data_IF_233737112071
#
_entry.id   IF_233737112071
#
_cell.length_a   1.000
_cell.length_b   1.000
_cell.length_c   1.000
_cell.angle_alpha   90.00
_cell.angle_beta   90.00
_cell.angle_gamma   90.00
#
_symmetry.space_group_name_H-M   'P 1'
#
loop_
_entity.id
_entity.type
_entity.pdbx_description
1 polymer ?
#
# COMPACT_ATOMS: atom_id res chain seq x y z
N UNK A 1 -11.47 33.35 -6.31
CA UNK A 1 -12.05 32.54 -5.81
C UNK A 1 -11.49 31.33 -4.47
N UNK A 2 -10.01 31.30 -3.64
CA UNK A 2 -9.19 30.33 -3.30
C UNK A 2 -10.31 29.16 -2.48
N UNK A 3 -10.61 28.36 -3.45
CA UNK A 3 -11.32 27.49 -2.66
C UNK A 3 -10.64 26.79 -1.60
N UNK A 4 -10.68 27.35 -0.31
CA UNK A 4 -9.67 27.16 0.97
C UNK A 4 -10.34 25.47 1.51
N UNK A 5 -9.25 24.56 1.16
CA UNK A 5 -9.72 22.74 1.33
C UNK A 5 -10.31 22.98 2.70
N UNK A 6 -11.85 22.64 2.77
CA UNK A 6 -12.47 22.57 4.23
C UNK A 6 -11.74 21.37 4.38
N UNK A 7 -11.33 21.21 5.90
CA UNK A 7 -10.94 20.26 7.01
C UNK A 7 -11.44 18.52 6.63
N UNK A 8 -12.76 18.47 6.43
CA UNK A 8 -13.64 17.44 6.24
C UNK A 8 -13.34 16.88 4.86
N UNK A 9 -13.25 17.86 3.97
CA UNK A 9 -13.32 17.27 1.96
C UNK A 9 -11.47 16.83 2.08
N UNK A 10 -10.68 17.48 2.91
CA UNK A 10 -9.10 16.84 3.06
C UNK A 10 -9.53 15.38 3.61
N UNK A 11 -10.09 15.40 4.94
CA UNK A 11 -9.60 13.93 5.62
C UNK A 11 -10.94 12.97 5.14
N UNK A 12 -11.76 13.44 4.66
CA UNK A 12 -13.30 12.04 3.12
C UNK A 12 -11.62 11.91 2.23
N UNK A 13 -11.29 12.94 1.41
CA UNK A 13 -10.52 12.52 0.17
C UNK A 13 -9.40 11.63 0.85
N UNK A 14 -8.76 11.91 2.37
CA UNK A 14 -7.82 10.73 2.73
C UNK A 14 -8.34 9.53 3.39
N UNK A 15 -9.27 9.38 3.52
CA UNK A 15 -10.33 8.47 4.00
C UNK A 15 -10.73 7.52 2.37
N UNK A 16 -11.19 8.06 1.59
CA UNK A 16 -11.81 7.93 0.16
C UNK A 16 -10.44 6.89 -0.73
N UNK A 17 -9.82 7.46 -0.55
CA UNK A 17 -8.07 7.25 -0.66
C UNK A 17 -7.61 5.47 -0.72
N UNK A 18 -7.56 5.79 0.78
CA UNK A 18 -7.19 4.69 1.53
C UNK A 18 -8.39 3.40 1.57
N UNK A 19 -9.99 3.28 1.03
CA UNK A 19 -10.60 2.41 0.76
C UNK A 19 -10.52 1.97 -0.52
N UNK A 20 -10.25 2.79 -1.96
CA UNK A 20 -9.87 2.60 -3.10
C UNK A 20 -8.54 1.80 -3.01
N UNK A 21 -7.65 2.20 -2.52
CA UNK A 21 -6.61 1.59 -2.44
C UNK A 21 -6.30 0.27 -1.74
N UNK A 22 -7.51 -0.20 -0.92
CA UNK A 22 -7.74 -1.50 -0.21
C UNK A 22 -8.43 -2.10 -1.13
N UNK A 23 -9.55 -1.46 -1.64
CA UNK A 23 -10.14 -2.32 -2.57
C UNK A 23 -9.76 -2.90 -4.14
N UNK A 24 -8.70 -2.09 -4.69
CA UNK A 24 -7.86 -2.64 -5.58
C UNK A 24 -6.81 -3.95 -5.66
N UNK A 25 -6.50 -3.65 -4.08
CA UNK A 25 -5.56 -4.77 -3.56
C UNK A 25 -6.13 -5.73 -3.42
N UNK A 26 -7.34 -6.04 -3.01
CA UNK A 26 -8.19 -7.22 -3.11
C UNK A 26 -8.37 -7.51 -3.90
N UNK A 27 -9.01 -6.83 -4.42
CA UNK A 27 -9.05 -7.27 -6.42
C UNK A 27 -7.77 -8.29 -6.97
N UNK A 28 -6.81 -7.54 -6.66
CA UNK A 28 -5.60 -8.09 -7.17
C UNK A 28 -5.51 -9.48 -6.28
N UNK A 29 -4.75 -9.54 -5.19
CA UNK A 29 -5.23 -10.70 -4.20
C UNK A 29 -5.76 -11.53 -4.95
N UNK A 30 -6.97 -11.53 -4.72
CA UNK A 30 -8.52 -12.38 -5.29
C UNK A 30 -7.85 -12.95 -6.30
N UNK A 31 -7.88 -11.90 -7.45
CA UNK A 31 -7.35 -12.57 -8.64
C UNK A 31 -5.91 -13.58 -8.96
N UNK A 32 -4.88 -13.19 -7.76
CA UNK A 32 -3.58 -14.06 -7.72
C UNK A 32 -3.70 -15.11 -6.84
N UNK A 33 -5.02 -15.14 -6.07
CA UNK A 33 -5.09 -16.75 -5.50
C UNK A 33 -6.14 -17.46 -5.98
N UNK A 34 -6.59 -17.39 -7.22
CA UNK A 34 -7.42 -17.90 -7.73
C UNK A 34 -6.76 -18.18 -9.73
N UNK A 35 -6.18 -17.42 -10.24
CA UNK A 35 -5.02 -17.48 -11.39
C UNK A 35 -3.72 -18.51 -10.77
N UNK A 36 -3.48 -18.30 -9.70
CA UNK A 36 -2.23 -19.01 -9.32
C UNK A 36 -2.39 -20.31 -9.53
N UNK A 37 -3.11 -20.78 -8.74
CA UNK A 37 -3.24 -22.67 -8.52
C UNK A 37 -4.21 -22.98 -9.91
N UNK A 38 -5.18 -21.87 -10.63
CA UNK A 38 -5.51 -22.30 -11.83
C UNK A 38 -3.98 -22.59 -12.71
N UNK A 39 -2.92 -22.08 -13.22
CA UNK A 39 -1.84 -21.79 -13.59
C UNK A 39 -0.94 -22.86 -13.06
N UNK A 40 -0.74 -23.45 -11.55
CA UNK A 40 -0.39 -24.37 -11.00
C UNK A 40 -0.75 -25.95 -11.38
N UNK A 41 -2.28 -26.36 -11.24
CA UNK A 41 -3.09 -27.06 -12.01
C UNK A 41 -2.43 -27.48 -13.51
N UNK A 42 -2.77 -26.36 -14.47
CA UNK A 42 -2.33 -26.54 -15.61
C UNK A 42 -0.93 -26.83 -16.14
N UNK A 43 -0.07 -26.38 -15.23
CA UNK A 43 1.20 -26.94 -15.29
C UNK A 43 1.79 -28.13 -15.23
N UNK A 44 1.29 -28.35 -14.13
CA UNK A 44 1.52 -30.06 -13.53
C UNK A 44 0.89 -31.20 -14.23
N UNK A 45 -0.29 -30.81 -15.19
CA UNK A 45 -0.86 -31.48 -15.91
C UNK A 45 -0.50 -31.47 -17.38
N UNK A 46 0.26 -30.28 -17.37
CA UNK A 46 0.69 -30.04 -19.40
C UNK A 46 2.60 -30.16 -19.12
N UNK A 47 2.99 -29.83 -18.41
CA UNK A 47 4.69 -29.68 -18.41
C UNK A 47 4.89 -29.92 -16.77
N UNK A 48 4.93 -31.60 -15.95
CA UNK A 48 5.44 -31.62 -14.20
C UNK A 48 6.44 -31.56 -14.20
N UNK A 49 7.51 -31.94 -14.90
CA UNK A 49 8.94 -31.39 -15.61
C UNK A 49 9.49 -30.23 -15.19
N UNK A 50 8.93 -29.08 -15.09
CA UNK A 50 9.13 -28.04 -15.39
C UNK A 50 8.09 -26.65 -14.94
N UNK A 51 8.23 -26.49 -13.77
CA UNK A 51 7.39 -25.77 -12.56
C UNK A 51 7.17 -24.17 -13.16
N UNK A 52 7.00 -24.26 -14.53
CA UNK A 52 6.40 -22.67 -15.06
C UNK A 52 6.27 -21.51 -14.90
N UNK A 53 5.09 -21.84 -14.09
CA UNK A 53 3.98 -21.18 -13.01
C UNK A 53 4.51 -20.33 -11.85
N UNK A 54 5.95 -20.85 -11.09
CA UNK A 54 6.85 -19.77 -10.84
C UNK A 54 6.80 -18.52 -11.41
N UNK A 55 7.36 -18.93 -12.19
CA UNK A 55 7.52 -17.29 -12.78
C UNK A 55 6.34 -15.96 -13.02
N UNK A 56 5.02 -16.68 -13.09
CA UNK A 56 3.98 -15.56 -13.02
C UNK A 56 4.01 -15.18 -11.56
N UNK A 57 4.16 -16.41 -10.46
CA UNK A 57 3.53 -16.23 -9.57
C UNK A 57 4.82 -15.29 -8.70
N UNK A 58 5.97 -15.50 -8.86
CA UNK A 58 7.07 -14.91 -8.40
C UNK A 58 6.77 -12.85 -9.08
N UNK A 59 6.37 -12.81 -10.19
CA UNK A 59 6.80 -11.42 -10.66
C UNK A 59 5.59 -10.77 -9.98
N UNK A 60 4.42 -11.35 -10.25
CA UNK A 60 3.05 -10.80 -10.10
C UNK A 60 2.68 -10.61 -8.21
N UNK A 61 3.85 -12.01 -7.41
CA UNK A 61 3.43 -11.90 -6.18
C UNK A 61 4.80 -10.70 -5.42
N UNK A 62 5.20 -10.29 -6.06
CA UNK A 62 5.85 -9.25 -5.78
C UNK A 62 5.67 -7.94 -6.00
N UNK A 63 4.34 -7.17 -7.02
CA UNK A 63 3.78 -6.76 -7.08
C UNK A 63 2.39 -6.51 -5.98
N UNK A 64 1.91 -7.46 -5.95
CA UNK A 64 0.88 -7.37 -4.59
C UNK A 64 2.03 -7.76 -3.00
N UNK A 65 3.35 -8.39 -3.06
CA UNK A 65 3.69 -7.31 -1.72
C UNK A 65 4.22 -5.84 -1.32
N UNK A 66 4.34 -5.30 -3.03
CA UNK A 66 4.96 -3.90 -2.35
C UNK A 66 3.67 -3.15 -2.20
N UNK A 67 2.66 -3.43 -3.10
CA UNK A 67 0.89 -3.00 -2.74
C UNK A 67 0.58 -3.35 -0.86
N UNK A 68 0.75 -4.52 -0.62
CA UNK A 68 0.75 -5.16 0.34
C UNK A 68 0.91 -3.98 1.37
N UNK A 69 2.92 -3.51 1.41
CA UNK A 69 3.61 -2.88 2.01
C UNK A 69 2.78 -1.53 2.07
N UNK A 70 2.44 -1.08 1.06
CA UNK A 70 1.97 0.65 0.99
C UNK A 70 0.69 0.70 1.81
N UNK A 71 -0.17 -0.54 1.57
CA UNK A 71 -1.57 -0.13 2.09
C UNK A 71 -1.45 -0.74 3.55
N UNK A 72 -0.92 -1.91 4.17
CA UNK A 72 -0.81 -2.38 5.46
C UNK A 72 0.34 -1.54 6.55
N UNK A 73 1.42 -1.53 5.91
CA UNK A 73 2.86 -1.29 6.03
C UNK A 73 3.21 0.12 6.77
N UNK A 74 3.06 0.59 7.67
CA UNK A 74 4.13 1.04 8.55
C UNK A 74 4.95 2.63 8.49
N UNK A 75 4.56 2.77 7.26
CA UNK A 75 5.50 4.30 6.38
C UNK A 75 4.36 5.30 6.57
N UNK A 76 3.22 5.26 5.92
CA UNK A 76 2.02 6.70 6.59
C UNK A 76 2.18 6.81 8.00
N UNK A 77 2.13 5.74 8.95
CA UNK A 77 2.16 6.05 10.43
C UNK A 77 3.19 6.44 11.00
N UNK A 78 4.42 5.65 10.28
CA UNK A 78 5.65 6.03 11.17
C UNK A 78 6.09 7.96 10.18
N UNK A 79 5.50 7.86 9.04
CA UNK A 79 5.99 8.99 8.52
C UNK A 79 5.14 10.12 8.77
N UNK A 80 3.96 10.03 9.11
CA UNK A 80 2.77 10.92 9.96
C UNK A 80 3.12 11.28 11.55
N UNK A 81 4.40 10.55 12.26
CA UNK A 81 4.78 10.69 13.79
C UNK A 81 5.97 11.48 13.02
N UNK A 82 6.81 11.10 12.46
CA UNK A 82 8.25 11.63 12.22
C UNK A 82 7.66 13.67 11.47
N UNK A 83 6.54 13.67 11.02
CA UNK A 83 6.53 14.97 10.38
C UNK A 83 5.72 15.72 11.92
N UNK A 84 4.75 14.87 12.60
CA UNK A 84 4.79 15.66 14.02
C UNK A 84 5.91 16.11 14.63
N UNK A 85 6.78 15.06 14.94
CA UNK A 85 8.17 15.16 15.63
C UNK A 85 8.80 16.87 15.35
N UNK A 86 9.20 16.47 13.74
CA UNK A 86 9.52 17.93 13.69
C UNK A 86 9.09 18.97 13.38
N UNK A 87 7.64 19.54 13.52
CA UNK A 87 6.36 20.30 13.87
C UNK A 87 6.68 20.59 15.05
N UNK A 88 6.65 19.65 15.70
CA UNK A 88 6.77 20.00 17.63
C UNK A 88 8.09 20.63 17.86
N UNK A 89 9.39 20.05 17.35
CA UNK A 89 10.20 20.96 17.31
C UNK A 89 10.62 21.81 17.01
N UNK A 90 10.20 22.48 15.88
CA UNK A 90 10.10 23.90 15.46
C UNK A 90 9.19 24.93 16.07
N UNK A 91 8.37 24.16 16.28
CA UNK A 91 7.42 25.38 17.90
C UNK A 91 7.69 25.27 18.43
N UNK A 92 8.82 24.48 19.28
CA UNK A 92 9.16 25.23 20.54
C UNK A 92 10.36 26.44 20.28
N UNK A 93 9.77 27.48 20.75
CA UNK A 93 10.13 28.97 20.80
C UNK A 93 11.85 28.88 21.42
N UNK A 94 12.89 29.07 21.64
CA UNK A 94 14.00 29.32 21.73
C UNK A 94 13.81 30.63 22.62
N UNK A 95 13.22 30.19 23.57
CA UNK A 95 13.68 31.15 24.78
C UNK A 95 15.08 31.36 25.63
N UNK A 96 15.63 32.34 24.82
CA UNK A 96 16.90 32.38 24.87
C UNK A 96 17.22 33.49 26.16
N UNK A 97 17.07 32.90 27.20
CA UNK A 97 17.30 33.54 28.75
C UNK A 97 18.60 34.59 28.99
N UNK A 98 18.98 35.46 28.81
CA UNK A 98 19.51 35.75 28.99
C UNK A 98 19.64 37.06 30.11
#
# INVERSE_FOLDING_TARGET
MEILPNKETIAYRKASRRVKELKEFYGNLTSYCVVIPFLAILNLVTAPGYLWFLWPSLGWGIGITFHAISVFGIGKSWEERKIKELMEKEEKPKIKTF
#
